data_IF_678721109537
#
_entry.id   IF_678721109537
#
_cell.length_a   1.000
_cell.length_b   1.000
_cell.length_c   1.000
_cell.angle_alpha   90.00
_cell.angle_beta   90.00
_cell.angle_gamma   90.00
#
_symmetry.space_group_name_H-M   'P 1'
#
loop_
_entity.id
_entity.type
_entity.pdbx_description
1 polymer ?
#
# COMPACT_ATOMS: atom_id res chain seq x y z
N UNK A 1 42.75 -69.91 -4.57
CA UNK A 1 43.92 -69.18 -4.48
C UNK A 1 43.47 -67.80 -5.36
N UNK A 2 43.06 -66.79 -4.34
CA UNK A 2 43.06 -65.29 -5.10
C UNK A 2 41.82 -64.57 -6.44
N UNK A 3 41.28 -64.41 -7.21
CA UNK A 3 40.52 -62.79 -6.11
C UNK A 3 39.72 -62.06 -7.20
N UNK A 4 38.44 -61.56 -6.41
CA UNK A 4 37.86 -60.63 -6.97
C UNK A 4 36.78 -60.33 -8.15
N UNK A 5 35.32 -60.53 -7.90
CA UNK A 5 34.36 -60.14 -8.03
C UNK A 5 35.03 -58.79 -8.11
N UNK A 6 34.26 -58.16 -9.15
CA UNK A 6 34.26 -56.70 -9.72
C UNK A 6 32.42 -56.53 -10.35
N UNK A 7 31.53 -56.27 -9.34
CA UNK A 7 30.20 -56.00 -9.41
C UNK A 7 30.19 -54.68 -9.36
N UNK A 8 30.47 -53.66 -10.16
CA UNK A 8 29.91 -52.13 -9.98
C UNK A 8 28.52 -52.18 -10.20
N UNK A 9 28.47 -51.86 -8.96
CA UNK A 9 26.90 -51.53 -8.84
C UNK A 9 27.09 -49.89 -8.87
N UNK A 10 26.14 -49.41 -10.53
CA UNK A 10 25.94 -48.32 -10.19
C UNK A 10 24.58 -47.85 -9.86
N UNK A 11 25.01 -46.89 -8.58
CA UNK A 11 24.18 -46.65 -7.36
C UNK A 11 23.38 -45.35 -8.24
N UNK A 12 23.20 -45.23 -9.25
CA UNK A 12 22.19 -43.90 -10.05
C UNK A 12 21.31 -43.67 -8.25
N UNK A 13 22.05 -42.43 -7.51
CA UNK A 13 21.62 -41.12 -6.89
C UNK A 13 20.96 -40.32 -7.53
N UNK A 14 19.41 -41.15 -8.05
CA UNK A 14 18.38 -40.10 -7.59
C UNK A 14 18.40 -39.40 -6.78
N UNK A 15 18.84 -37.93 -6.94
CA UNK A 15 18.61 -36.71 -6.27
C UNK A 15 17.41 -36.30 -6.52
N UNK A 16 15.99 -36.33 -5.51
CA UNK A 16 15.31 -35.79 -5.13
C UNK A 16 15.29 -34.57 -5.16
N UNK A 17 15.11 -33.53 -6.32
CA UNK A 17 15.17 -32.27 -6.13
C UNK A 17 13.77 -31.74 -5.64
N UNK A 18 13.20 -32.11 -4.73
CA UNK A 18 12.28 -31.35 -3.95
C UNK A 18 12.59 -30.33 -4.50
N UNK A 19 12.43 -28.64 -4.72
CA UNK A 19 12.07 -27.64 -4.92
C UNK A 19 11.90 -27.47 -4.12
N UNK A 20 11.65 -27.36 -2.89
CA UNK A 20 10.92 -26.19 -1.26
C UNK A 20 10.70 -25.05 -1.91
N UNK A 21 9.15 -25.23 -2.62
CA UNK A 21 8.68 -24.01 -2.85
C UNK A 21 8.70 -23.06 -1.21
N UNK A 22 9.85 -22.12 -1.18
CA UNK A 22 9.26 -21.74 -0.05
C UNK A 22 8.50 -20.68 0.25
N UNK A 23 7.72 -20.82 0.70
CA UNK A 23 6.52 -20.07 1.33
C UNK A 23 6.93 -18.80 1.51
N UNK A 24 6.87 -17.85 0.77
CA UNK A 24 6.73 -16.34 1.24
C UNK A 24 5.61 -16.40 2.05
N UNK A 25 6.04 -16.10 3.14
CA UNK A 25 4.67 -15.35 4.14
C UNK A 25 4.89 -14.57 4.10
N UNK A 26 4.35 -13.45 2.91
CA UNK A 26 4.06 -12.10 2.56
C UNK A 26 3.47 -11.51 3.95
N UNK A 27 4.00 -10.98 4.79
CA UNK A 27 3.20 -10.39 6.09
C UNK A 27 2.10 -9.96 5.37
N UNK A 28 1.84 -9.48 4.29
CA UNK A 28 0.67 -9.03 3.46
C UNK A 28 -0.56 -9.22 3.10
N UNK A 29 -0.29 -10.84 3.33
CA UNK A 29 -1.35 -11.83 3.15
C UNK A 29 -3.01 -11.45 4.06
N UNK A 30 -3.59 -10.83 3.12
CA UNK A 30 -5.13 -10.42 3.54
C UNK A 30 -5.56 -8.83 3.46
N UNK A 31 -4.62 -8.32 3.36
CA UNK A 31 -4.48 -6.29 2.66
C UNK A 31 -5.50 -6.89 1.69
N UNK A 32 -6.95 -5.68 1.65
CA UNK A 32 -7.71 -5.77 0.88
C UNK A 32 -7.79 -4.09 0.50
N UNK A 33 -7.33 -3.37 1.06
CA UNK A 33 -7.57 -2.17 0.24
C UNK A 33 -6.57 -1.25 0.92
N UNK A 34 -5.71 -0.15 0.39
CA UNK A 34 -5.13 0.87 1.17
C UNK A 34 -5.68 2.25 0.09
N UNK A 35 -5.69 2.94 1.16
CA UNK A 35 -6.05 4.28 0.78
C UNK A 35 -4.83 5.46 1.34
N UNK A 36 -5.07 6.74 0.26
CA UNK A 36 -3.93 7.64 0.98
C UNK A 36 -5.17 9.06 0.26
N UNK A 37 -5.04 9.97 0.93
CA UNK A 37 -5.44 11.06 1.01
C UNK A 37 -5.00 12.33 1.89
N UNK A 38 -5.41 13.59 1.00
CA UNK A 38 -4.59 14.75 2.17
C UNK A 38 -6.30 16.38 1.91
N UNK A 39 -5.99 16.90 3.00
CA UNK A 39 -6.83 17.65 2.58
C UNK A 39 -6.36 18.90 3.98
N UNK A 40 -6.89 20.20 3.54
CA UNK A 40 -6.68 21.57 4.23
C UNK A 40 -7.96 22.13 5.02
N UNK A 41 -7.56 22.26 6.31
CA UNK A 41 -8.80 23.31 6.60
C UNK A 41 -9.29 24.45 6.02
N UNK A 42 -8.13 25.72 5.79
CA UNK A 42 -8.71 26.92 5.22
C UNK A 42 -8.36 26.66 4.14
N UNK A 43 -9.30 26.46 2.88
CA UNK A 43 -9.51 26.58 1.48
C UNK A 43 -10.49 26.56 0.85
N UNK A 44 -10.13 26.93 -0.22
CA UNK A 44 -11.63 27.78 -1.23
C UNK A 44 -11.48 27.25 -2.15
N UNK A 45 -12.27 26.14 -2.22
CA UNK A 45 -12.30 24.94 -3.86
C UNK A 45 -12.66 23.13 -3.20
N UNK A 46 -11.94 23.19 -4.02
CA UNK A 46 -12.00 21.46 -3.55
C UNK A 46 -10.79 21.43 -2.14
N UNK A 47 -10.95 21.08 -1.23
CA UNK A 47 -10.32 20.78 -0.42
C UNK A 47 -9.27 19.63 0.25
N UNK A 48 -10.28 18.70 -0.28
CA UNK A 48 -9.71 17.37 0.09
C UNK A 48 -9.81 16.55 -1.25
N UNK A 49 -8.49 15.34 -0.97
CA UNK A 49 -8.97 14.68 -2.05
C UNK A 49 -8.41 13.24 -1.46
N UNK A 50 -8.34 11.97 -2.03
CA UNK A 50 -8.03 10.83 -1.70
C UNK A 50 -7.62 9.94 -2.82
N UNK A 51 -7.17 8.94 -2.60
CA UNK A 51 -6.88 7.56 -3.66
C UNK A 51 -7.58 6.45 -2.75
N UNK A 52 -8.23 5.31 -3.12
CA UNK A 52 -8.32 4.13 -2.39
C UNK A 52 -7.70 3.31 -3.65
N UNK A 53 -7.53 2.42 -3.63
CA UNK A 53 -7.01 1.12 -3.92
C UNK A 53 -7.62 -0.36 -3.53
N UNK A 54 -8.54 -0.56 -4.16
CA UNK A 54 -8.70 -1.85 -3.37
C UNK A 54 -8.33 -3.52 -4.69
N UNK A 55 -7.98 -4.37 -3.86
CA UNK A 55 -7.33 -5.79 -4.41
C UNK A 55 -8.31 -6.66 -5.65
N UNK A 56 -9.65 -6.53 -4.91
CA UNK A 56 -10.49 -7.68 -5.50
C UNK A 56 -11.82 -6.53 -5.63
N UNK A 57 -12.37 -6.15 -6.68
CA UNK A 57 -11.88 -6.34 -7.64
C UNK A 57 -10.39 -5.47 -7.63
N UNK A 58 -9.73 -5.59 -8.58
CA UNK A 58 -8.27 -4.30 -8.81
C UNK A 58 -8.75 -3.21 -9.60
N UNK A 59 -9.30 -2.11 -8.78
CA UNK A 59 -9.66 -0.63 -9.38
C UNK A 59 -9.54 -0.02 -7.85
N UNK A 60 -9.24 1.39 -9.10
CA UNK A 60 -8.06 2.72 -7.94
C UNK A 60 -9.38 3.75 -8.20
N UNK A 61 -9.85 4.13 -7.13
CA UNK A 61 -10.99 5.21 -7.07
C UNK A 61 -10.16 6.40 -6.59
N UNK A 62 -9.81 7.67 -7.47
CA UNK A 62 -9.68 9.39 -7.08
C UNK A 62 -10.87 9.79 -6.75
N UNK A 63 -11.24 10.71 -5.51
CA UNK A 63 -12.32 11.38 -5.15
C UNK A 63 -11.41 12.84 -4.71
N UNK A 64 -12.07 13.83 -5.05
CA UNK A 64 -11.57 15.47 -4.93
C UNK A 64 -13.07 15.93 -4.65
N UNK A 65 -12.87 16.43 -3.61
CA UNK A 65 -13.83 17.34 -2.93
C UNK A 65 -13.88 18.74 -2.08
N UNK A 66 -14.82 19.49 -1.69
CA UNK A 66 -14.91 20.73 -0.87
C UNK A 66 -14.57 20.30 0.96
N UNK A 67 -14.41 21.39 1.41
CA UNK A 67 -14.64 21.47 3.11
C UNK A 67 -16.15 21.47 3.36
N UNK A 68 -16.99 20.25 3.57
CA UNK A 68 -18.66 20.86 3.96
C UNK A 68 -19.28 20.09 2.53
N UNK A 69 -20.51 20.93 2.41
CA UNK A 69 -21.22 20.93 1.11
C UNK A 69 -21.24 22.53 0.92
N UNK A 70 -20.29 22.03 0.06
CA UNK A 70 -20.17 23.56 -1.22
C UNK A 70 -21.02 23.28 -2.72
N UNK A 71 -22.23 23.92 -2.84
CA UNK A 71 -23.09 23.57 -4.09
C UNK A 71 -21.99 23.67 -5.72
N UNK A 72 -20.82 25.04 -5.49
CA UNK A 72 -19.58 25.47 -6.38
C UNK A 72 -19.02 24.78 -6.51
N UNK A 73 -19.22 24.00 -5.81
CA UNK A 73 -17.78 22.46 -5.77
C UNK A 73 -18.39 20.94 -5.55
N UNK A 74 -18.80 20.55 -6.47
CA UNK A 74 -19.58 19.42 -6.29
C UNK A 74 -18.16 18.31 -6.01
N UNK A 75 -18.38 17.06 -5.58
CA UNK A 75 -17.43 16.26 -5.48
C UNK A 75 -17.40 15.00 -6.72
N UNK A 76 -15.95 15.59 -7.11
CA UNK A 76 -15.41 14.78 -8.37
C UNK A 76 -15.31 13.09 -8.09
N UNK A 77 -15.38 12.32 -8.70
CA UNK A 77 -15.06 10.77 -8.45
C UNK A 77 -14.48 10.53 -10.15
N UNK A 78 -13.73 9.54 -9.92
CA UNK A 78 -13.32 8.73 -11.35
C UNK A 78 -12.33 7.41 -10.47
N UNK A 79 -12.73 6.19 -11.60
CA UNK A 79 -12.45 5.12 -11.34
C UNK A 79 -11.74 5.01 -12.26
N UNK A 80 -10.69 3.60 -11.82
CA UNK A 80 -9.63 3.62 -12.79
C UNK A 80 -9.34 2.25 -12.93
N UNK A 81 -8.81 0.95 -13.91
CA UNK A 81 -8.18 -0.03 -13.47
C UNK A 81 -7.09 0.50 -12.78
N UNK A 82 -6.42 -0.52 -11.94
CA UNK A 82 -5.46 -0.95 -11.01
C UNK A 82 -4.94 -2.47 -11.17
N UNK A 83 -3.75 -2.12 -11.54
CA UNK A 83 -3.10 -3.35 -12.44
C UNK A 83 -2.25 -4.21 -10.86
N UNK A 84 -2.37 -5.56 -11.71
CA UNK A 84 -1.66 -6.49 -10.47
C UNK A 84 -0.17 -6.28 -9.96
N UNK A 85 0.54 -5.42 -10.59
CA UNK A 85 1.98 -5.33 -10.92
C UNK A 85 1.89 -4.02 -9.73
N UNK A 86 0.99 -2.95 -10.41
CA UNK A 86 1.00 -1.43 -9.59
C UNK A 86 0.63 -2.01 -7.74
N UNK A 87 0.00 -3.17 -7.99
CA UNK A 87 -0.35 -3.26 -6.15
C UNK A 87 0.86 -4.45 -5.87
N UNK A 88 1.61 -5.07 -6.53
CA UNK A 88 2.95 -6.04 -5.89
C UNK A 88 3.85 -5.12 -5.90
N UNK A 89 3.80 -3.82 -6.40
CA UNK A 89 5.14 -2.88 -5.92
C UNK A 89 4.47 -2.14 -4.65
N UNK A 90 3.55 -1.15 -4.95
CA UNK A 90 2.44 -0.55 -3.51
C UNK A 90 2.69 -2.04 -2.31
N UNK A 91 2.50 -2.73 -2.40
CA UNK A 91 2.15 -3.50 -1.48
C UNK A 91 3.77 -4.17 -0.63
N UNK A 92 4.85 -4.31 -1.71
CA UNK A 92 6.19 -4.52 -1.16
C UNK A 92 6.67 -3.26 -0.67
N UNK A 93 6.19 -2.47 -0.42
CA UNK A 93 7.20 -0.90 0.53
C UNK A 93 5.86 -0.98 1.52
N UNK A 94 5.14 -1.83 1.99
CA UNK A 94 4.36 -1.76 3.19
C UNK A 94 4.24 -3.14 4.13
N UNK A 95 5.63 -2.45 5.19
CA UNK A 95 5.79 -3.06 6.10
C UNK A 95 4.24 -3.01 7.09
N UNK A 96 3.65 -4.07 7.05
CA UNK A 96 1.96 -4.19 7.95
C UNK A 96 2.32 -4.31 9.35
N UNK A 97 3.54 -4.63 9.64
CA UNK A 97 3.54 -5.11 11.30
C UNK A 97 4.09 -3.34 11.82
N UNK A 98 5.27 -3.09 10.90
CA UNK A 98 5.57 -1.44 11.23
C UNK A 98 4.35 -0.94 11.59
N UNK A 99 3.86 -0.96 10.65
CA UNK A 99 2.25 0.07 10.01
C UNK A 99 1.51 -0.10 11.39
N UNK A 100 1.56 -1.28 11.88
CA UNK A 100 0.33 -1.63 13.17
C UNK A 100 1.17 -0.86 14.25
N UNK A 101 2.17 -0.66 14.67
CA UNK A 101 3.03 -0.30 15.83
C UNK A 101 2.54 1.33 15.85
N UNK A 102 2.73 2.26 14.12
CA UNK A 102 2.48 3.51 14.65
C UNK A 102 1.17 4.02 15.53
N UNK A 103 1.75 5.11 16.02
CA UNK A 103 0.20 6.15 16.56
C UNK A 103 -0.66 6.31 15.56
N UNK A 104 -1.93 6.53 15.75
CA UNK A 104 -2.98 6.88 14.33
C UNK A 104 -3.03 8.30 13.90
N UNK A 105 -2.32 9.41 15.08
CA UNK A 105 -1.88 10.84 14.98
C UNK A 105 -0.10 10.79 15.43
N UNK A 106 0.46 10.85 14.02
CA UNK A 106 2.04 11.44 13.82
C UNK A 106 2.16 13.24 14.03
N UNK A 107 2.94 13.50 15.37
CA UNK A 107 2.88 14.91 15.38
C UNK A 107 1.62 15.72 15.74
N UNK A 108 1.57 17.22 14.53
CA UNK A 108 0.57 17.93 14.77
C UNK A 108 -0.49 18.32 13.82
N UNK A 109 -1.42 16.96 12.74
CA UNK A 109 -1.40 17.49 11.49
C UNK A 109 -2.59 18.60 11.52
N UNK A 110 -2.81 19.53 10.60
CA UNK A 110 -3.47 21.01 10.36
C UNK A 110 -3.08 21.57 11.40
N UNK A 111 -2.31 21.60 12.50
CA UNK A 111 -1.53 23.13 13.19
C UNK A 111 -1.61 23.82 12.34
N UNK A 112 -1.45 25.26 12.83
CA UNK A 112 -1.08 26.40 12.26
C UNK A 112 -1.19 26.77 11.18
N UNK A 113 -2.87 25.67 10.50
CA UNK A 113 -3.68 26.07 9.18
C UNK A 113 -2.59 24.99 8.34
N UNK A 114 -1.91 24.15 8.78
CA UNK A 114 -1.14 23.19 7.60
C UNK A 114 -2.19 22.15 7.34
N UNK A 115 -1.49 21.85 6.00
CA UNK A 115 -2.22 20.32 5.64
C UNK A 115 -1.99 19.00 6.65
N UNK A 116 -3.23 18.28 6.28
CA UNK A 116 -3.09 16.75 6.54
C UNK A 116 -2.80 15.95 5.52
N UNK A 117 -2.53 14.86 5.73
CA UNK A 117 -1.91 13.41 5.19
C UNK A 117 -2.16 12.40 5.68
N UNK A 118 -2.89 11.19 5.22
CA UNK A 118 -2.98 10.29 5.96
C UNK A 118 -2.98 9.16 5.16
N UNK A 119 -2.65 7.89 5.68
CA UNK A 119 -2.78 6.61 4.94
C UNK A 119 -3.59 5.79 5.56
N UNK A 120 -4.69 4.49 4.82
CA UNK A 120 -5.07 3.52 5.93
C UNK A 120 -5.25 2.83 4.80
N UNK A 121 -5.00 1.31 5.70
CA UNK A 121 -4.37 0.08 5.25
C UNK A 121 -5.98 -0.64 6.27
N UNK A 122 -6.82 -1.19 5.07
CA UNK A 122 -7.68 -2.02 5.62
C UNK A 122 -7.15 -3.70 5.37
N UNK A 123 -7.17 -4.89 6.10
CA UNK A 123 -6.42 -6.01 6.01
C UNK A 123 -7.68 -6.88 6.58
N UNK A 124 -8.16 -8.14 5.96
CA UNK A 124 -8.58 -8.89 7.31
C UNK A 124 -10.42 -8.74 7.43
N UNK A 125 -10.18 -7.83 8.54
CA UNK A 125 -11.58 -7.51 9.13
C UNK A 125 -11.05 -6.39 10.00
N UNK A 126 -9.97 -5.87 9.88
CA UNK A 126 -9.01 -4.55 10.60
C UNK A 126 -9.01 -3.44 9.62
N UNK A 127 -8.56 -2.15 10.29
CA UNK A 127 -8.72 -1.07 9.61
C UNK A 127 -7.05 -0.30 10.23
N UNK A 128 -6.39 0.37 9.92
CA UNK A 128 -5.97 1.35 10.35
C UNK A 128 -5.60 2.84 9.90
N UNK A 129 -5.65 3.74 10.30
CA UNK A 129 -5.57 4.92 9.42
C UNK A 129 -4.40 5.56 10.59
N UNK A 130 -3.28 5.96 9.26
CA UNK A 130 -2.06 7.16 10.68
C UNK A 130 -2.20 8.34 9.67
N UNK A 131 -2.59 9.19 10.40
CA UNK A 131 -2.58 10.39 9.98
C UNK A 131 -1.59 11.74 10.51
N UNK A 132 -0.77 12.24 9.52
CA UNK A 132 0.57 13.20 10.04
C UNK A 132 0.26 14.59 9.31
N UNK A 133 0.93 15.62 9.59
CA UNK A 133 1.17 16.85 9.04
C UNK A 133 1.49 16.89 7.40
N UNK A 134 1.26 17.68 6.67
CA UNK A 134 1.07 17.88 5.16
C UNK A 134 3.00 17.61 5.15
N UNK A 135 3.25 16.76 4.09
CA UNK A 135 5.02 16.69 3.65
C UNK A 135 6.06 16.19 4.93
N UNK A 136 5.35 16.20 5.96
CA UNK A 136 6.48 14.74 6.67
C UNK A 136 6.39 13.60 6.12
N UNK A 137 7.49 13.24 6.95
CA UNK A 137 7.83 11.59 6.46
C UNK A 137 7.86 10.99 8.38
N UNK A 138 7.08 9.85 7.92
CA UNK A 138 6.99 8.77 9.39
C UNK A 138 7.80 7.62 8.92
N UNK A 139 9.37 7.54 10.15
CA UNK A 139 10.07 6.69 10.07
C UNK A 139 9.32 5.43 9.97
N UNK A 140 9.65 4.29 9.54
CA UNK A 140 9.35 3.00 9.04
C UNK A 140 8.04 2.97 7.83
N UNK A 141 7.79 4.27 6.80
CA UNK A 141 6.84 4.16 6.06
C UNK A 141 7.54 5.21 5.11
N UNK A 142 8.19 6.01 5.09
CA UNK A 142 8.77 7.05 3.90
C UNK A 142 8.63 6.68 3.19
N UNK A 143 9.21 5.43 2.23
CA UNK A 143 9.03 5.54 0.95
C UNK A 143 7.89 4.77 0.20
N UNK A 144 6.84 4.37 1.86
CA UNK A 144 5.55 4.24 0.91
C UNK A 144 4.33 5.84 0.87
N UNK A 145 4.82 6.88 1.80
CA UNK A 145 4.08 8.35 1.91
C UNK A 145 4.69 9.01 0.21
N UNK A 146 6.26 8.50 -0.01
CA UNK A 146 6.68 8.98 -1.54
C UNK A 146 6.23 8.27 -2.65
N UNK A 147 5.63 6.95 -2.47
CA UNK A 147 4.54 6.83 -3.55
C UNK A 147 3.50 6.89 -3.92
N UNK A 148 3.06 7.21 -2.53
CA UNK A 148 1.27 7.62 -2.42
C UNK A 148 1.11 8.95 -3.11
N UNK A 149 2.29 10.09 -2.77
CA UNK A 149 2.86 11.53 -3.55
C UNK A 149 2.35 11.76 -4.88
N UNK A 150 3.72 10.55 -5.36
CA UNK A 150 3.39 10.49 -6.87
C UNK A 150 2.12 10.18 -7.29
N UNK A 151 1.61 8.54 -6.98
CA UNK A 151 0.41 8.11 -7.10
C UNK A 151 -0.73 9.36 -7.16
N UNK A 152 -0.84 10.05 -5.99
CA UNK A 152 -1.97 11.27 -5.76
C UNK A 152 -1.69 11.86 -7.23
N UNK A 153 -0.60 12.56 -7.30
CA UNK A 153 -0.26 13.57 -8.69
C UNK A 153 -0.98 12.91 -9.54
N UNK A 154 -0.40 11.63 -9.95
CA UNK A 154 -0.62 10.83 -11.58
C UNK A 154 -2.02 11.19 -11.78
N UNK A 155 -2.92 11.07 -10.60
CA UNK A 155 -4.31 10.39 -10.69
C UNK A 155 -5.12 11.58 -10.85
N UNK A 156 -5.13 12.69 -10.21
CA UNK A 156 -5.88 14.03 -9.87
C UNK A 156 -5.30 14.77 -11.18
N UNK A 157 -4.52 14.92 -11.84
CA UNK A 157 -5.11 15.61 -13.19
C UNK A 157 -5.80 15.35 -13.91
N UNK A 158 -6.93 14.04 -13.42
CA UNK A 158 -7.96 13.15 -14.08
C UNK A 158 -9.24 14.25 -13.63
N UNK A 159 -9.06 14.20 -12.34
CA UNK A 159 -10.37 15.21 -11.59
C UNK A 159 -10.43 16.80 -11.84
#
# INVERSE_FOLDING_TARGET
MLWYALVVTLLLVIRNGQAEETKIIDGNDGIRSISSGLSYGKCGGYCSQSINITKVPSELVALKGPNGDRVQYPPIQRKFCFNSVEWQELIALLDLEKFKMLDEIQGCPGCADGGIEWIQVDWSKESKRVTFEYEALIADIEELIKYWRVLREKYFKYL
#
